data_IF_952150757408
#
_entry.id   IF_952150757408
#
_cell.length_a   1.000
_cell.length_b   1.000
_cell.length_c   1.000
_cell.angle_alpha   90.00
_cell.angle_beta   90.00
_cell.angle_gamma   90.00
#
_symmetry.space_group_name_H-M   'P 1'
#
loop_
_entity.id
_entity.type
_entity.pdbx_description
1 polymer ?
#
# COMPACT_ATOMS: atom_id res chain seq x y z
N UNK A 1 9.27 -33.28 11.06
CA UNK A 1 9.74 -31.99 11.42
C UNK A 1 10.48 -31.50 10.12
N UNK A 2 10.00 -31.02 9.07
CA UNK A 2 10.66 -30.47 7.84
C UNK A 2 10.94 -28.95 7.43
N UNK A 3 12.07 -28.83 7.87
CA UNK A 3 12.62 -27.45 7.49
C UNK A 3 12.28 -27.61 5.76
N UNK A 4 11.10 -26.43 5.84
CA UNK A 4 11.10 -25.31 4.43
C UNK A 4 11.77 -24.75 4.63
N UNK A 5 13.00 -24.47 3.40
CA UNK A 5 14.05 -23.67 3.15
C UNK A 5 13.22 -22.20 2.52
N UNK A 6 12.44 -21.65 3.23
CA UNK A 6 12.05 -20.27 3.24
C UNK A 6 12.88 -19.62 2.36
N UNK A 7 13.61 -19.04 1.48
CA UNK A 7 14.13 -18.19 0.51
C UNK A 7 14.67 -17.02 1.25
N UNK A 8 15.78 -16.77 1.91
CA UNK A 8 16.05 -15.30 2.59
C UNK A 8 16.46 -14.59 2.39
N UNK A 9 15.87 -13.37 2.49
CA UNK A 9 16.64 -12.08 1.83
C UNK A 9 16.97 -10.85 2.76
N UNK A 10 18.43 -10.85 2.70
CA UNK A 10 18.77 -9.64 4.01
C UNK A 10 18.74 -8.32 3.30
N UNK A 11 18.98 -7.16 3.99
CA UNK A 11 18.20 -5.74 3.88
C UNK A 11 19.05 -4.63 5.17
N UNK A 12 20.08 -4.17 4.93
CA UNK A 12 20.91 -3.74 5.65
C UNK A 12 20.71 -2.02 5.93
N UNK A 13 19.77 -1.40 6.90
CA UNK A 13 19.59 -0.19 7.29
C UNK A 13 20.34 0.32 8.18
N UNK A 14 21.08 -0.34 8.89
CA UNK A 14 21.53 0.73 9.95
C UNK A 14 22.43 1.27 10.16
N UNK A 15 21.59 2.73 10.87
CA UNK A 15 22.43 3.82 10.38
C UNK A 15 21.99 5.00 9.56
N UNK A 16 20.37 4.25 9.10
CA UNK A 16 19.51 5.30 8.31
C UNK A 16 18.22 5.53 9.23
N UNK A 17 18.24 6.93 8.90
CA UNK A 17 16.74 7.43 9.74
C UNK A 17 15.63 7.47 8.61
N UNK A 18 14.50 7.12 9.71
CA UNK A 18 13.03 7.48 8.77
C UNK A 18 12.88 8.55 7.59
N UNK A 19 12.39 8.36 6.65
CA UNK A 19 11.64 7.12 6.20
C UNK A 19 12.80 5.91 5.05
N UNK A 20 13.94 6.31 5.41
CA UNK A 20 14.56 5.95 4.51
C UNK A 20 14.78 3.73 5.03
N UNK A 21 14.62 3.32 5.96
CA UNK A 21 14.56 1.88 6.75
C UNK A 21 13.23 1.40 5.87
N UNK A 22 11.94 1.91 5.75
CA UNK A 22 10.72 1.80 5.79
C UNK A 22 10.83 1.78 3.99
N UNK A 23 11.09 2.54 2.95
CA UNK A 23 11.07 2.77 1.80
C UNK A 23 12.23 1.31 1.00
N UNK A 24 12.89 1.24 1.86
CA UNK A 24 14.22 0.26 1.47
C UNK A 24 13.58 -1.18 1.88
N UNK A 25 13.03 -1.52 2.87
CA UNK A 25 12.23 -2.09 3.04
C UNK A 25 11.01 -2.87 2.25
N UNK A 26 10.07 -1.60 2.17
CA UNK A 26 8.94 -1.95 0.59
C UNK A 26 9.40 -2.18 -0.83
N UNK A 27 10.72 -1.41 -0.80
CA UNK A 27 11.23 -2.05 -1.80
C UNK A 27 11.00 -3.31 -2.49
N UNK A 28 12.54 -3.66 -1.52
CA UNK A 28 12.71 -5.20 -1.27
C UNK A 28 11.74 -5.86 -1.20
N UNK A 29 10.39 -5.88 -0.86
CA UNK A 29 9.41 -6.74 -0.24
C UNK A 29 8.48 -6.96 -1.84
N UNK A 30 8.66 -5.93 -2.82
CA UNK A 30 8.03 -6.37 -3.61
C UNK A 30 8.69 -6.80 -5.05
N UNK A 31 10.06 -7.12 -4.48
CA UNK A 31 10.83 -7.99 -5.34
C UNK A 31 11.03 -9.39 -5.04
N UNK A 32 10.50 -10.08 -3.60
CA UNK A 32 10.18 -11.03 -3.35
C UNK A 32 8.76 -11.86 -3.22
N UNK A 33 9.11 -12.89 -4.25
CA UNK A 33 7.66 -13.59 -4.35
C UNK A 33 7.09 -14.16 -3.54
N UNK A 34 7.86 -15.21 -2.87
CA UNK A 34 7.61 -16.06 -1.39
C UNK A 34 9.18 -15.97 -0.65
N UNK A 35 9.34 -15.84 0.57
CA UNK A 35 10.06 -15.88 1.35
C UNK A 35 10.02 -15.55 2.92
N UNK A 36 11.65 -14.97 3.57
CA UNK A 36 11.31 -13.89 4.36
C UNK A 36 12.71 -12.95 3.92
N UNK A 37 12.29 -11.53 4.12
CA UNK A 37 13.08 -10.03 4.45
C UNK A 37 13.54 -10.20 6.02
N UNK A 38 14.65 -10.55 6.11
CA UNK A 38 15.54 -9.63 7.48
C UNK A 38 16.34 -8.89 7.26
N UNK A 39 15.63 -7.65 7.84
CA UNK A 39 16.07 -6.23 7.87
C UNK A 39 16.44 -6.30 8.93
N UNK A 40 17.75 -5.53 9.16
CA UNK A 40 18.92 -5.53 9.98
C UNK A 40 18.63 -3.76 10.12
N UNK A 41 18.66 -3.58 11.29
CA UNK A 41 18.36 -1.75 12.08
C UNK A 41 19.30 -1.75 13.42
N UNK A 42 19.44 -0.72 14.00
CA UNK A 42 19.85 -0.03 15.24
C UNK A 42 19.05 0.77 15.48
N UNK A 43 18.34 1.42 14.83
CA UNK A 43 16.91 2.31 15.27
C UNK A 43 15.55 2.03 15.67
N UNK A 44 15.55 2.15 17.14
CA UNK A 44 14.09 1.72 18.10
C UNK A 44 13.26 2.10 16.98
N UNK A 45 13.18 4.09 16.56
CA UNK A 45 11.36 3.87 16.12
C UNK A 45 11.73 3.42 14.57
N UNK A 46 12.45 2.52 14.08
CA UNK A 46 12.45 1.63 12.89
C UNK A 46 11.73 0.21 13.06
N UNK A 47 11.83 -0.14 14.77
CA UNK A 47 11.17 -1.55 15.20
C UNK A 47 10.14 -1.46 15.74
N UNK A 48 10.06 -0.25 16.31
CA UNK A 48 8.88 -0.18 17.35
C UNK A 48 7.65 0.24 16.57
N UNK A 49 8.01 1.22 15.28
CA UNK A 49 6.73 1.97 14.53
C UNK A 49 6.66 1.47 13.00
N UNK A 50 7.44 1.79 12.44
CA UNK A 50 7.87 2.05 11.42
C UNK A 50 7.77 1.08 10.35
N UNK A 51 8.86 -0.56 10.76
CA UNK A 51 8.62 -1.82 9.64
C UNK A 51 7.28 -2.33 10.61
N UNK A 52 6.89 -2.18 11.77
CA UNK A 52 5.11 -2.87 11.84
C UNK A 52 4.55 -2.56 11.10
N UNK A 53 4.49 -0.94 11.46
CA UNK A 53 3.81 -0.28 10.79
C UNK A 53 3.44 -1.09 8.98
N UNK A 54 4.84 -0.59 7.84
CA UNK A 54 4.60 -1.59 6.91
C UNK A 54 4.31 -2.80 6.69
N UNK A 55 4.22 -3.52 7.91
CA UNK A 55 4.13 -5.12 7.69
C UNK A 55 2.38 -5.13 7.54
N UNK A 56 2.22 -3.84 9.13
CA UNK A 56 0.23 -4.27 9.31
C UNK A 56 -0.30 -3.60 7.75
N UNK A 57 0.36 -2.75 7.22
CA UNK A 57 -0.47 -2.14 5.93
C UNK A 57 -0.17 -2.80 4.76
N UNK A 58 0.66 -3.83 4.86
CA UNK A 58 0.74 -5.33 3.58
C UNK A 58 0.27 -6.39 3.67
N UNK A 59 -0.22 -6.95 5.27
CA UNK A 59 -0.80 -8.41 5.12
C UNK A 59 0.21 -9.17 6.14
N UNK A 60 1.43 -8.39 6.25
CA UNK A 60 2.56 -9.67 6.46
C UNK A 60 2.80 -9.39 7.60
N UNK A 61 3.42 -10.76 8.18
CA UNK A 61 3.78 -11.53 9.64
C UNK A 61 5.20 -10.95 9.54
N UNK A 62 5.78 -10.48 10.39
CA UNK A 62 7.09 -10.38 11.00
C UNK A 62 6.88 -11.00 12.30
N UNK A 63 8.34 -11.29 12.73
CA UNK A 63 9.68 -11.12 14.28
C UNK A 63 10.44 -10.57 14.23
N UNK A 64 10.64 -10.19 15.40
CA UNK A 64 11.77 -9.38 15.96
C UNK A 64 12.95 -10.14 16.42
N UNK A 65 14.18 -9.82 16.29
CA UNK A 65 15.03 -11.35 17.22
C UNK A 65 16.54 -9.87 17.43
N UNK A 66 16.75 -9.85 18.40
CA UNK A 66 17.41 -8.78 19.43
C UNK A 66 19.01 -9.36 19.39
N UNK A 67 19.77 -8.57 18.57
CA UNK A 67 21.35 -9.62 18.58
C UNK A 67 22.02 -8.35 18.48
N UNK A 68 22.54 -8.00 19.95
CA UNK A 68 23.34 -7.16 20.52
C UNK A 68 23.47 -5.95 20.22
N UNK A 69 23.90 -4.87 19.70
CA UNK A 69 23.55 -3.93 19.20
C UNK A 69 22.39 -3.26 18.37
N UNK A 70 22.10 -4.58 17.51
CA UNK A 70 21.08 -4.33 15.90
C UNK A 70 20.10 -5.40 17.00
N UNK A 71 18.45 -5.31 15.95
CA UNK A 71 17.46 -5.92 15.90
C UNK A 71 17.16 -6.75 14.55
N UNK A 72 17.39 -7.66 14.18
CA UNK A 72 16.63 -8.28 13.16
C UNK A 72 15.04 -8.35 12.97
N UNK A 73 14.36 -7.79 12.04
CA UNK A 73 13.53 -7.53 11.88
C UNK A 73 13.22 -8.31 10.63
N UNK A 74 11.98 -9.60 10.97
CA UNK A 74 12.10 -10.64 9.93
C UNK A 74 10.66 -10.46 9.59
N UNK A 75 10.37 -10.29 8.26
CA UNK A 75 9.41 -10.20 7.95
C UNK A 75 8.44 -11.55 6.54
N UNK A 76 7.74 -12.31 7.07
CA UNK A 76 7.13 -13.27 6.32
C UNK A 76 6.40 -12.81 4.78
N UNK A 77 7.18 -13.30 3.76
CA UNK A 77 6.12 -13.38 2.31
C UNK A 77 5.63 -14.40 2.14
N UNK A 78 4.51 -14.80 2.29
CA UNK A 78 4.26 -16.34 1.35
C UNK A 78 3.41 -15.74 0.19
N UNK A 79 3.50 -18.02 -0.79
CA UNK A 79 3.66 -17.27 -2.41
C UNK A 79 2.19 -17.08 -2.58
N UNK A 80 1.65 -16.19 -3.03
CA UNK A 80 0.47 -15.86 -3.37
C UNK A 80 -0.45 -15.39 -1.97
N UNK A 81 0.19 -14.68 -1.49
CA UNK A 81 -0.54 -14.24 0.11
C UNK A 81 -1.59 -12.91 -0.32
N UNK A 82 -2.42 -13.01 -1.49
CA UNK A 82 -3.74 -12.68 -1.54
C UNK A 82 -4.47 -12.72 -0.21
N UNK A 83 -4.25 -12.03 0.89
CA UNK A 83 -4.98 -12.12 2.27
C UNK A 83 -5.79 -10.75 2.16
N UNK A 84 -6.59 -10.44 1.24
CA UNK A 84 -7.34 -9.71 1.36
C UNK A 84 -7.74 -9.29 2.70
N UNK A 85 -6.41 -8.29 3.51
CA UNK A 85 -7.09 -7.58 5.43
C UNK A 85 -8.24 -7.06 5.11
N UNK A 86 -8.78 -7.53 5.80
CA UNK A 86 -10.50 -6.48 6.17
C UNK A 86 -9.75 -5.24 6.45
N UNK A 87 -10.59 -4.09 6.02
CA UNK A 87 -10.11 -2.80 5.98
C UNK A 87 -10.57 -2.46 7.37
N UNK A 88 -9.69 -1.96 8.10
CA UNK A 88 -9.74 -1.30 9.71
C UNK A 88 -10.42 0.07 8.94
N UNK A 89 -11.23 0.35 9.60
CA UNK A 89 -12.04 2.62 9.62
C UNK A 89 -13.03 2.21 8.86
N UNK A 90 -13.40 3.60 8.11
CA UNK A 90 -14.34 3.67 7.89
C UNK A 90 -13.73 3.45 6.21
N UNK A 91 -14.86 2.81 5.24
CA UNK A 91 -14.45 2.65 3.96
C UNK A 91 -15.65 2.54 2.93
N UNK A 92 -15.58 2.89 1.88
CA UNK A 92 -16.79 2.60 0.82
C UNK A 92 -15.88 1.93 -0.37
N UNK A 93 -17.06 1.43 -1.67
CA UNK A 93 -16.51 0.65 -2.24
C UNK A 93 -17.57 1.01 -3.37
N UNK A 94 -16.98 1.39 -4.25
CA UNK A 94 -17.64 1.69 -6.08
C UNK A 94 -17.46 0.28 -7.02
N UNK A 95 -18.10 -0.15 -7.88
CA UNK A 95 -18.34 -0.84 -8.82
C UNK A 95 -18.25 -0.46 -10.49
N UNK A 96 -16.97 -0.16 -11.22
CA UNK A 96 -17.27 -0.41 -12.54
C UNK A 96 -17.07 -1.36 -13.58
N UNK A 97 -17.56 -1.68 -14.32
CA UNK A 97 -17.30 -2.21 -15.96
C UNK A 97 -16.61 -1.60 -16.88
N UNK A 98 -15.76 -2.29 -17.45
CA UNK A 98 -14.71 -1.23 -18.24
C UNK A 98 -15.16 -2.47 -19.48
N UNK A 99 -14.71 -2.59 -20.96
CA UNK A 99 -14.24 -3.29 -21.88
C UNK A 99 -12.87 -3.62 -21.77
N UNK A 100 -12.88 -4.35 -23.10
CA UNK A 100 -11.42 -4.95 -23.24
C UNK A 100 -10.58 -4.00 -22.69
N UNK A 101 -9.83 -4.13 -22.02
CA UNK A 101 -8.51 -3.01 -21.20
C UNK A 101 -7.32 -3.57 -20.23
N UNK A 102 -6.43 -3.42 -20.54
CA UNK A 102 -5.08 -3.72 -19.89
C UNK A 102 -5.35 -2.57 -18.49
N UNK A 103 -5.31 -3.20 -17.61
CA UNK A 103 -5.44 -2.23 -16.43
C UNK A 103 -3.71 -2.21 -15.65
N UNK A 104 -3.26 -3.13 -15.33
CA UNK A 104 -1.63 -3.53 -14.70
C UNK A 104 -1.26 -2.25 -14.48
N UNK A 105 -0.51 -1.73 -15.93
CA UNK A 105 0.22 -0.94 -15.51
C UNK A 105 -0.30 0.85 -15.44
N UNK A 106 -1.64 1.17 -15.98
CA UNK A 106 -2.57 2.34 -14.95
C UNK A 106 -1.96 2.28 -14.07
N UNK A 107 -2.85 1.08 -13.33
CA UNK A 107 -3.58 0.66 -11.78
C UNK A 107 -2.31 0.60 -10.94
N UNK A 108 -1.09 0.56 -11.75
CA UNK A 108 0.39 0.37 -10.76
C UNK A 108 1.04 1.98 -10.74
N UNK A 109 0.66 3.12 -11.32
CA UNK A 109 0.85 4.32 -11.64
C UNK A 109 -0.17 5.15 -10.62
N UNK A 110 0.07 5.73 -9.25
CA UNK A 110 -0.55 6.40 -8.46
C UNK A 110 -0.61 7.70 -8.88
N UNK A 111 -0.09 8.11 -9.94
CA UNK A 111 -0.74 9.29 -10.58
C UNK A 111 -2.10 9.35 -11.19
N UNK A 112 -3.23 8.08 -10.98
CA UNK A 112 -4.11 7.88 -11.29
C UNK A 112 -5.70 8.29 -10.36
N UNK A 113 -4.76 8.64 -9.04
CA UNK A 113 -5.40 8.70 -8.11
C UNK A 113 -6.08 10.11 -8.38
N UNK A 114 -5.37 11.01 -8.63
CA UNK A 114 -5.56 12.51 -9.20
C UNK A 114 -6.47 13.05 -9.87
N UNK A 115 -7.11 11.83 -10.50
CA UNK A 115 -8.47 11.78 -11.62
C UNK A 115 -9.35 11.98 -10.51
N UNK A 116 -9.46 11.22 -9.05
CA UNK A 116 -10.88 11.63 -8.68
C UNK A 116 -11.01 11.75 -7.26
N UNK A 117 -9.42 11.93 -6.54
CA UNK A 117 -9.24 12.49 -5.37
C UNK A 117 -8.80 14.01 -5.68
N UNK A 118 -9.02 15.05 -5.17
CA UNK A 118 -9.12 16.46 -5.81
C UNK A 118 -7.99 17.06 -4.73
N UNK A 119 -7.89 16.42 -3.29
CA UNK A 119 -6.81 16.62 -2.39
C UNK A 119 -5.14 16.35 -3.12
N UNK A 120 -5.13 15.34 -3.51
CA UNK A 120 -4.15 14.64 -4.58
C UNK A 120 -3.59 16.03 -5.25
N UNK A 121 -2.12 16.59 -4.44
CA UNK A 121 -2.14 17.71 -5.48
C UNK A 121 -0.19 17.37 -6.38
N UNK A 122 0.11 16.50 -5.88
CA UNK A 122 1.18 15.67 -6.78
C UNK A 122 1.49 14.37 -6.10
N UNK A 123 2.16 13.35 -6.99
CA UNK A 123 2.70 11.99 -6.48
C UNK A 123 4.16 12.31 -7.01
N UNK A 124 5.06 12.28 -6.45
CA UNK A 124 6.85 12.13 -6.79
C UNK A 124 6.89 10.59 -6.50
N UNK A 125 7.85 9.86 -7.59
CA UNK A 125 8.66 8.78 -7.39
C UNK A 125 10.07 9.18 -7.34
N UNK A 126 10.25 8.59 -5.36
CA UNK A 126 11.19 8.76 -5.04
C UNK A 126 12.13 7.35 -5.24
N UNK A 127 11.39 6.18 -5.18
CA UNK A 127 12.58 4.88 -5.91
C UNK A 127 11.06 4.05 -6.71
N UNK A 128 12.02 2.80 -7.51
CA UNK A 128 10.62 2.14 -7.83
C UNK A 128 9.58 1.47 -6.98
N UNK A 129 8.34 1.64 -7.37
CA UNK A 129 6.89 1.18 -6.06
C UNK A 129 7.46 1.41 -5.21
N UNK A 130 7.69 2.88 -4.82
CA UNK A 130 7.65 3.85 -3.06
C UNK A 130 7.40 5.37 -3.80
N UNK A 131 6.37 6.14 -3.18
CA UNK A 131 6.05 7.27 -3.56
C UNK A 131 6.04 8.62 -2.45
N UNK A 132 5.62 9.51 -2.92
CA UNK A 132 5.43 10.78 -1.89
C UNK A 132 4.24 11.02 -2.31
N UNK A 133 3.26 10.97 -1.26
CA UNK A 133 1.97 11.71 -1.93
C UNK A 133 2.00 12.76 -1.19
N UNK A 134 1.37 13.77 -2.12
CA UNK A 134 1.48 15.40 -1.55
C UNK A 134 -0.04 15.45 -1.82
N UNK A 135 -0.70 15.87 -0.49
CA UNK A 135 -2.15 15.66 -0.45
C UNK A 135 -2.35 17.33 0.64
N UNK A 136 -3.14 18.22 -0.11
CA UNK A 136 -4.26 19.30 1.10
C UNK A 136 -5.67 18.45 0.87
N UNK A 137 -6.00 18.24 2.47
CA UNK A 137 -7.02 17.98 2.82
C UNK A 137 -7.22 19.01 4.04
N UNK A 138 -7.31 18.80 5.07
CA UNK A 138 -7.41 20.01 6.25
C UNK A 138 -5.98 20.33 6.49
N UNK A 139 -4.52 19.76 6.34
CA UNK A 139 -3.41 19.97 6.63
C UNK A 139 -2.90 19.93 5.18
N UNK A 140 -1.80 20.34 4.63
CA UNK A 140 -0.73 20.01 3.79
C UNK A 140 -0.07 18.63 4.32
N UNK A 141 0.12 17.43 3.54
CA UNK A 141 0.34 16.03 4.25
C UNK A 141 1.45 15.61 2.82
N UNK A 142 3.00 15.74 3.03
CA UNK A 142 3.75 15.03 2.56
C UNK A 142 3.72 13.49 3.02
N UNK A 143 3.34 12.70 2.51
CA UNK A 143 3.32 10.88 2.97
C UNK A 143 3.60 10.05 2.14
N UNK A 144 4.73 9.28 2.68
CA UNK A 144 4.98 7.87 1.68
C UNK A 144 3.33 6.98 1.12
N UNK A 145 3.77 7.21 0.22
CA UNK A 145 2.86 5.83 -0.35
C UNK A 145 3.02 4.61 -0.85
N UNK A 146 2.96 3.77 -0.40
CA UNK A 146 3.14 2.33 -1.22
C UNK A 146 2.38 1.61 -2.22
N UNK A 147 2.39 1.58 -2.90
CA UNK A 147 1.64 0.36 -4.03
C UNK A 147 2.30 -0.69 -4.27
N UNK A 148 1.13 -1.77 -3.64
CA UNK A 148 1.32 -3.49 -3.61
C UNK A 148 0.48 -3.82 -4.82
N UNK A 149 0.99 -4.42 -5.80
CA UNK A 149 0.30 -5.16 -7.05
C UNK A 149 0.27 -6.74 -6.46
N UNK A 150 -0.58 -7.50 -6.29
CA UNK A 150 -1.10 -8.88 -6.20
C UNK A 150 -2.10 -9.40 -7.59
N UNK A 151 -1.51 -10.39 -8.30
CA UNK A 151 -1.71 -11.44 -9.22
C UNK A 151 -3.13 -11.97 -8.20
N UNK A 152 -3.63 -12.15 -9.43
CA UNK A 152 -5.23 -12.97 -9.23
C UNK A 152 -5.05 -13.65 -10.27
N UNK A 153 -5.61 -15.23 -10.29
CA UNK A 153 -5.88 -16.05 -11.51
C UNK A 153 -6.94 -15.45 -12.86
N UNK A 154 -7.81 -14.42 -12.73
CA UNK A 154 -8.56 -13.54 -13.44
C UNK A 154 -8.27 -12.23 -12.92
N UNK A 155 -7.20 -11.89 -12.50
CA UNK A 155 -7.23 -9.96 -12.40
C UNK A 155 -6.25 -9.72 -11.97
N UNK A 156 -5.95 -9.10 -11.03
CA UNK A 156 -5.10 -8.15 -10.30
C UNK A 156 -5.87 -7.41 -9.07
N UNK A 157 -5.26 -7.85 -7.92
CA UNK A 157 -5.40 -6.43 -6.99
C UNK A 157 -4.31 -5.31 -7.05
N UNK A 158 -4.49 -4.32 -7.01
CA UNK A 158 -4.00 -3.23 -6.78
C UNK A 158 -4.06 -2.07 -5.59
N UNK A 159 -3.23 -2.70 -4.39
CA UNK A 159 -3.25 -1.32 -3.01
C UNK A 159 -2.54 -0.05 -2.67
N UNK A 160 -2.89 0.77 -2.41
CA UNK A 160 -2.09 1.78 -2.37
C UNK A 160 -2.36 2.56 -0.65
N UNK A 161 -1.77 2.77 -0.52
CA UNK A 161 -1.72 2.43 1.40
C UNK A 161 -0.76 3.79 1.55
N UNK A 162 -1.20 4.68 2.38
CA UNK A 162 -0.46 6.02 2.58
C UNK A 162 -0.99 5.91 4.65
N UNK A 163 0.10 6.32 5.23
CA UNK A 163 -0.21 6.64 6.54
C UNK A 163 0.83 8.17 7.20
N UNK A 164 0.11 8.64 8.12
CA UNK A 164 0.69 10.16 8.59
C UNK A 164 0.80 9.46 10.17
N UNK A 165 1.97 9.42 10.85
CA UNK A 165 1.86 9.67 11.98
C UNK A 165 1.69 10.69 12.90
N UNK A 166 1.17 11.10 13.79
CA UNK A 166 0.87 12.44 14.61
C UNK A 166 1.27 12.24 15.97
N UNK A 167 1.42 12.73 17.16
CA UNK A 167 2.07 12.61 18.03
C UNK A 167 1.22 11.71 18.75
N UNK A 168 -0.11 11.90 19.14
CA UNK A 168 -0.58 10.98 19.74
C UNK A 168 -1.65 9.42 18.91
N UNK A 169 -1.33 9.86 17.79
CA UNK A 169 -2.29 8.72 17.18
C UNK A 169 -1.54 8.42 15.23
N UNK A 170 -1.95 7.07 14.81
CA UNK A 170 -1.65 6.83 13.80
C UNK A 170 -3.30 7.49 12.30
N UNK A 171 -3.15 8.31 11.26
CA UNK A 171 -3.89 8.08 9.95
C UNK A 171 -3.16 7.22 9.29
N UNK A 172 -4.43 6.57 8.76
CA UNK A 172 -3.91 5.61 7.54
C UNK A 172 -5.07 5.65 6.52
N UNK A 173 -5.10 5.61 5.76
CA UNK A 173 -6.11 5.87 4.10
C UNK A 173 -5.27 5.24 3.17
N UNK A 174 -6.29 4.97 2.08
CA UNK A 174 -5.78 3.85 1.08
C UNK A 174 -7.16 4.23 0.16
N UNK A 175 -6.58 2.74 -0.91
CA UNK A 175 -7.28 2.30 -2.16
C UNK A 175 -6.91 1.23 -2.59
N UNK A 176 -7.92 1.07 -2.73
CA UNK A 176 -7.64 -1.06 -3.33
C UNK A 176 -8.47 -0.98 -4.40
N UNK A 177 -8.02 -1.34 -5.70
CA UNK A 177 -8.77 -1.76 -6.88
C UNK A 177 -8.30 -3.52 -6.83
N UNK A 178 -9.59 -3.77 -6.85
CA UNK A 178 -9.78 -4.78 -7.18
C UNK A 178 -10.18 -5.72 -8.77
N UNK A 179 -9.14 -5.79 -9.86
CA UNK A 179 -9.86 -5.98 -11.44
C UNK A 179 -10.02 -7.71 -11.49
N UNK A 180 -11.51 -7.79 -11.88
CA UNK A 180 -11.43 -9.30 -12.38
C UNK A 180 -12.33 -8.94 -13.85
N UNK A 181 -11.59 -10.12 -14.83
CA UNK A 181 -11.85 -10.54 -16.11
C UNK A 181 -12.67 -11.27 -16.12
N UNK A 182 -14.06 -11.12 -16.82
CA UNK A 182 -14.93 -12.36 -17.34
C UNK A 182 -15.17 -11.87 -18.78
N UNK A 183 -14.58 -12.96 -19.79
CA UNK A 183 -14.57 -12.73 -21.23
C UNK A 183 -13.93 -11.52 -21.54
N UNK A 184 -14.34 -10.68 -21.91
CA UNK A 184 -14.23 -9.23 -22.84
C UNK A 184 -13.86 -8.52 -21.43
N UNK A 185 -15.01 -8.12 -20.87
CA UNK A 185 -15.33 -7.28 -20.11
C UNK A 185 -14.14 -7.38 -18.46
N UNK A 186 -14.09 -6.03 -18.13
CA UNK A 186 -13.01 -6.01 -16.51
C UNK A 186 -13.72 -5.37 -16.11
N UNK A 187 -14.39 -5.77 -14.73
CA UNK A 187 -15.29 -5.42 -13.65
C UNK A 187 -14.05 -4.94 -12.29
N UNK A 188 -13.92 -3.77 -12.13
CA UNK A 188 -13.29 -2.60 -11.61
C UNK A 188 -13.89 -2.75 -9.80
N UNK A 189 -13.45 -3.01 -9.28
CA UNK A 189 -13.95 -3.11 -7.85
C UNK A 189 -12.74 -1.34 -7.30
N UNK A 190 -13.41 -0.37 -6.88
CA UNK A 190 -12.57 0.66 -6.46
C UNK A 190 -13.28 1.00 -4.94
N UNK A 191 -12.60 0.99 -3.76
CA UNK A 191 -12.55 0.49 -2.19
C UNK A 191 -11.39 2.03 -1.69
N UNK A 192 -12.21 3.35 -1.34
CA UNK A 192 -11.44 4.14 -0.38
C UNK A 192 -11.27 3.75 1.12
N UNK A 193 -10.69 4.14 1.18
CA UNK A 193 -10.57 4.30 2.97
C UNK A 193 -9.63 4.84 4.19
N UNK A 194 -10.15 4.62 5.23
CA UNK A 194 -9.96 6.24 5.85
C UNK A 194 -9.66 5.37 7.66
N UNK A 195 -8.62 5.75 8.12
CA UNK A 195 -8.68 4.80 9.57
C UNK A 195 -7.37 6.30 10.15
N UNK A 196 -8.30 6.56 11.47
CA UNK A 196 -7.86 7.83 12.26
C UNK A 196 -9.18 8.65 12.98
N UNK A 197 -8.92 9.78 13.53
CA UNK A 197 -9.83 9.97 14.29
C UNK A 197 -10.93 11.13 13.61
N UNK A 198 -10.65 11.48 12.20
CA UNK A 198 -11.72 12.58 11.09
C UNK A 198 -12.38 11.28 10.35
N UNK A 199 -13.02 10.26 10.95
CA UNK A 199 -13.80 9.10 9.82
C UNK A 199 -15.23 9.63 9.99
N UNK A 200 -15.74 10.64 9.96
CA UNK A 200 -17.07 11.22 9.78
C UNK A 200 -16.86 12.09 8.15
N UNK A 201 -15.75 12.94 8.52
CA UNK A 201 -15.58 13.74 7.78
C UNK A 201 -14.44 12.90 6.57
N UNK A 202 -13.67 11.80 6.80
CA UNK A 202 -13.01 11.29 5.36
C UNK A 202 -14.12 10.24 4.54
N UNK A 203 -15.38 9.30 5.45
CA UNK A 203 -16.18 9.10 4.95
C UNK A 203 -17.35 9.81 4.02
N UNK A 204 -17.71 10.92 4.17
CA UNK A 204 -18.31 12.36 3.27
C UNK A 204 -17.40 12.31 2.34
N UNK A 205 -15.68 12.67 1.94
CA UNK A 205 -15.15 12.52 1.10
C UNK A 205 -15.16 10.99 0.53
N UNK A 206 -14.88 10.35 0.66
CA UNK A 206 -14.80 8.72 0.13
C UNK A 206 -15.28 8.37 -0.70
N UNK A 207 -17.08 8.67 -0.07
CA UNK A 207 -17.92 8.95 -1.33
C UNK A 207 -18.09 9.53 -2.68
N UNK A 208 -17.94 11.01 -2.13
CA UNK A 208 -17.62 12.19 -3.57
C UNK A 208 -15.85 11.65 -4.61
N UNK A 209 -15.24 10.92 -3.58
CA UNK A 209 -14.34 10.40 -4.26
C UNK A 209 -14.65 9.02 -5.24
N UNK A 210 -15.30 8.12 -4.88
CA UNK A 210 -15.82 7.25 -5.37
C UNK A 210 -16.55 7.25 -6.71
N UNK A 211 -18.06 8.35 -6.40
CA UNK A 211 -18.80 8.97 -7.42
C UNK A 211 -17.42 9.66 -8.25
N UNK A 212 -16.49 10.91 -8.13
CA UNK A 212 -16.00 11.03 -9.42
C UNK A 212 -14.86 9.95 -10.00
N UNK A 213 -14.89 8.75 -9.08
CA UNK A 213 -13.90 7.92 -10.18
C UNK A 213 -14.85 7.19 -10.73
N UNK A 214 -15.97 6.72 -10.37
CA UNK A 214 -17.06 6.16 -11.59
C UNK A 214 -17.18 7.23 -12.95
N UNK A 215 -17.26 7.92 -12.57
CA UNK A 215 -16.89 9.47 -13.78
C UNK A 215 -16.01 9.49 -14.75
N UNK A 216 -14.87 9.46 -13.84
CA UNK A 216 -13.40 9.69 -14.71
C UNK A 216 -12.42 8.45 -15.03
N UNK A 217 -12.38 7.85 -14.01
CA UNK A 217 -11.53 6.25 -14.32
C UNK A 217 -12.01 4.92 -15.54
N UNK A 218 -13.46 5.52 -16.12
CA UNK A 218 -13.52 5.01 -17.18
C UNK A 218 -12.25 5.27 -18.83
N UNK A 219 -12.26 7.01 -18.41
CA UNK A 219 -11.45 7.62 -19.36
C UNK A 219 -10.15 7.53 -19.41
N UNK A 220 -9.99 7.45 -18.33
CA UNK A 220 -8.64 7.12 -17.62
C UNK A 220 -7.94 6.22 -17.87
N UNK A 221 -8.83 5.07 -17.82
CA UNK A 221 -8.36 3.64 -17.77
C UNK A 221 -8.30 3.76 -19.17
N UNK A 222 -9.22 4.08 -20.44
CA UNK A 222 -9.28 3.46 -21.98
C UNK A 222 -8.61 4.14 -22.73
N UNK A 223 -8.09 5.33 -22.42
CA UNK A 223 -7.07 6.48 -23.24
C UNK A 223 -5.62 5.68 -23.50
#
# INVERSE_FOLDING_TARGET
MASTSSQEFVLDVRGEECPIPEMRAAKELQKIPSGKLVVLTDHEPAIDVTLPSLCKSLGLRYETVKEGEYVKFIIYKERGSAKIDEIEGVSDTERITLGDVRLRDKLSDPTILMSFVPQIKAVDNVAPGSYILHMKWFISWETPLYVTLNPLPKGDIVYYTAYQKLPMTRISFGWRFVSNRVGNEVTLDITEWYKGPLSGQAKKSIRKHLEKAKETLPRVLTS
#
